data_IF_662710835613
#
_entry.id   IF_662710835613
#
_cell.length_a   1.000
_cell.length_b   1.000
_cell.length_c   1.000
_cell.angle_alpha   90.00
_cell.angle_beta   90.00
_cell.angle_gamma   90.00
#
_symmetry.space_group_name_H-M   'P 1'
#
loop_
_entity.id
_entity.type
_entity.pdbx_description
1 polymer ?
#
# COMPACT_ATOMS: atom_id res chain seq x y z
N UNK A 1 -4.42 42.22 -35.42
CA UNK A 1 -3.98 40.70 -36.01
C UNK A 1 -2.59 40.53 -35.87
N UNK A 2 -2.81 39.21 -34.51
CA UNK A 2 -3.42 37.69 -34.95
C UNK A 2 -3.36 37.05 -33.18
N UNK A 3 -4.12 37.47 -33.17
CA UNK A 3 -4.55 36.54 -31.62
C UNK A 3 -5.27 35.03 -31.88
N UNK A 4 -5.34 34.55 -33.38
CA UNK A 4 -5.59 33.29 -34.21
C UNK A 4 -4.66 32.34 -34.08
N UNK A 5 -3.35 32.58 -34.00
CA UNK A 5 -1.91 31.87 -34.41
C UNK A 5 -2.22 30.82 -33.39
N UNK A 6 -2.36 31.40 -31.85
CA UNK A 6 -2.09 30.91 -30.52
C UNK A 6 -3.42 29.45 -30.14
N UNK A 7 -4.39 30.06 -30.98
CA UNK A 7 -5.23 28.57 -30.51
C UNK A 7 -5.34 27.79 -31.19
N UNK A 8 -4.61 27.31 -32.60
CA UNK A 8 -5.02 26.16 -32.98
C UNK A 8 -3.90 24.99 -32.57
N UNK A 9 -2.99 25.10 -31.38
CA UNK A 9 -2.23 24.73 -30.90
C UNK A 9 -2.51 23.35 -30.06
N UNK A 10 -3.84 23.97 -29.62
CA UNK A 10 -4.46 23.00 -28.08
C UNK A 10 -5.53 22.26 -28.90
N UNK A 11 -6.17 22.79 -30.17
CA UNK A 11 -7.36 21.67 -30.75
C UNK A 11 -7.23 20.58 -31.40
N UNK A 12 -5.72 20.33 -31.67
CA UNK A 12 -5.43 19.11 -32.03
C UNK A 12 -4.46 18.10 -31.18
N UNK A 13 -5.08 18.28 -29.71
CA UNK A 13 -4.80 17.10 -28.94
C UNK A 13 -5.67 16.16 -28.83
N UNK A 14 -5.74 15.53 -30.16
CA UNK A 14 -6.82 14.57 -30.24
C UNK A 14 -6.19 12.98 -29.23
N UNK A 15 -6.74 13.43 -28.29
CA UNK A 15 -7.09 12.34 -26.99
C UNK A 15 -7.28 11.05 -27.19
N UNK A 16 -7.70 10.53 -28.63
CA UNK A 16 -8.32 9.21 -28.61
C UNK A 16 -9.42 8.74 -28.06
N UNK A 17 -10.27 9.94 -27.23
CA UNK A 17 -11.70 9.47 -26.38
C UNK A 17 -12.78 9.74 -27.31
N UNK A 18 -12.37 10.39 -28.57
CA UNK A 18 -13.65 10.68 -29.47
C UNK A 18 -14.03 9.64 -30.21
N UNK A 19 -13.02 8.37 -30.41
CA UNK A 19 -13.05 7.29 -31.30
C UNK A 19 -13.14 5.93 -30.37
N UNK A 20 -13.15 6.22 -29.06
CA UNK A 20 -13.53 5.08 -27.48
C UNK A 20 -14.84 4.99 -27.85
N UNK A 21 -15.10 3.76 -28.72
CA UNK A 21 -16.41 2.45 -28.82
C UNK A 21 -16.62 2.24 -27.88
N UNK A 22 -17.63 3.01 -26.58
CA UNK A 22 -18.49 2.19 -25.86
C UNK A 22 -19.12 1.17 -25.58
N UNK A 23 -19.67 0.86 -26.77
CA UNK A 23 -20.25 -0.50 -27.39
C UNK A 23 -19.38 -1.36 -28.04
N UNK A 24 -18.37 -1.75 -28.42
CA UNK A 24 -17.23 -2.65 -28.05
C UNK A 24 -16.76 -2.85 -27.00
N UNK A 25 -16.95 -1.99 -25.46
CA UNK A 25 -17.04 -2.98 -24.55
C UNK A 25 -18.36 -3.81 -24.00
N UNK A 26 -19.30 -3.72 -24.68
CA UNK A 26 -20.51 -4.70 -24.35
C UNK A 26 -21.05 -5.22 -25.14
N UNK A 27 -19.53 -5.62 -26.11
CA UNK A 27 -19.99 -6.28 -27.08
C UNK A 27 -20.33 -8.29 -26.34
N UNK A 28 -20.62 -9.34 -27.14
CA UNK A 28 -20.59 -10.51 -26.19
C UNK A 28 -18.94 -11.27 -26.53
N UNK A 29 -18.41 -10.93 -26.83
CA UNK A 29 -16.66 -11.30 -26.93
C UNK A 29 -15.75 -10.45 -25.73
N UNK A 30 -16.55 -9.09 -26.15
CA UNK A 30 -15.71 -8.29 -24.54
C UNK A 30 -15.90 -8.95 -23.13
N UNK A 31 -17.27 -8.91 -23.05
CA UNK A 31 -17.89 -9.47 -21.79
C UNK A 31 -17.36 -11.09 -21.67
N UNK A 32 -17.11 -11.77 -22.01
CA UNK A 32 -16.40 -13.14 -22.39
C UNK A 32 -15.39 -12.74 -21.83
N UNK A 33 -14.30 -11.72 -22.37
CA UNK A 33 -13.18 -11.33 -21.97
C UNK A 33 -13.16 -11.14 -20.85
N UNK A 34 -13.65 -9.97 -20.03
CA UNK A 34 -13.91 -9.44 -18.75
C UNK A 34 -14.65 -10.06 -17.47
N UNK A 35 -15.03 -11.28 -18.13
CA UNK A 35 -15.39 -12.49 -17.27
C UNK A 35 -14.45 -12.78 -15.94
N UNK A 36 -13.48 -12.96 -16.36
CA UNK A 36 -12.70 -13.32 -15.25
C UNK A 36 -12.33 -12.51 -13.87
N UNK A 37 -12.47 -10.99 -14.74
CA UNK A 37 -12.18 -10.07 -13.93
C UNK A 37 -13.09 -9.41 -12.99
N UNK A 38 -14.11 -9.67 -13.31
CA UNK A 38 -15.51 -9.45 -12.22
C UNK A 38 -15.27 -10.03 -10.82
N UNK A 39 -14.80 -10.79 -10.28
CA UNK A 39 -14.75 -10.70 -8.80
C UNK A 39 -13.48 -10.14 -7.90
N UNK A 40 -12.60 -9.58 -9.65
CA UNK A 40 -11.84 -8.36 -8.33
C UNK A 40 -12.61 -7.30 -8.55
N UNK A 41 -12.98 -6.92 -9.79
CA UNK A 41 -13.71 -5.19 -9.79
C UNK A 41 -15.09 -5.15 -8.51
N UNK A 42 -15.52 -6.55 -8.38
CA UNK A 42 -16.32 -6.42 -7.30
C UNK A 42 -15.94 -6.28 -6.21
N UNK A 43 -14.87 -7.06 -5.77
CA UNK A 43 -14.03 -6.81 -4.27
C UNK A 43 -13.33 -5.51 -4.07
N UNK A 44 -12.67 -4.63 -5.17
CA UNK A 44 -12.17 -3.54 -5.38
C UNK A 44 -13.86 -2.41 -5.23
N UNK A 45 -14.86 -2.56 -5.52
CA UNK A 45 -16.01 -1.95 -5.21
C UNK A 45 -16.43 -1.84 -4.08
N UNK A 46 -16.91 -3.20 -3.61
CA UNK A 46 -17.02 -3.70 -1.94
C UNK A 46 -15.99 -3.03 -1.32
N UNK A 47 -14.74 -2.77 -1.19
CA UNK A 47 -13.78 -2.32 -0.91
C UNK A 47 -13.65 -0.73 -0.65
N UNK A 48 -14.06 0.15 -1.62
CA UNK A 48 -14.03 1.30 -1.72
C UNK A 48 -15.69 1.87 -1.15
N UNK A 49 -16.76 1.32 -1.39
CA UNK A 49 -17.99 1.45 -0.79
C UNK A 49 -17.85 1.65 0.73
N UNK A 50 -17.11 0.36 1.48
CA UNK A 50 -16.75 0.09 3.00
C UNK A 50 -15.83 1.25 3.24
N UNK A 51 -14.77 1.34 2.69
CA UNK A 51 -14.11 2.55 2.98
C UNK A 51 -14.82 3.72 3.31
N UNK A 52 -15.72 4.35 2.15
CA UNK A 52 -16.24 5.34 2.25
C UNK A 52 -17.54 5.28 3.28
N UNK A 53 -18.10 4.48 4.05
CA UNK A 53 -19.12 4.48 4.71
C UNK A 53 -18.36 4.41 5.75
N UNK A 54 -16.93 4.05 6.20
CA UNK A 54 -16.77 3.97 7.63
C UNK A 54 -15.73 5.50 7.07
N UNK A 55 -15.22 6.02 6.32
CA UNK A 55 -14.76 7.33 6.60
C UNK A 55 -15.72 8.53 7.39
N UNK A 56 -17.06 8.18 6.87
CA UNK A 56 -18.04 9.26 7.09
C UNK A 56 -18.28 9.26 8.90
N UNK A 57 -18.59 7.50 9.47
CA UNK A 57 -17.98 7.39 10.98
C UNK A 57 -16.17 7.92 11.88
N UNK A 58 -15.82 8.23 11.10
CA UNK A 58 -14.48 8.26 11.62
C UNK A 58 -14.38 9.65 11.74
N UNK A 59 -14.93 10.57 11.35
CA UNK A 59 -14.79 11.97 11.28
C UNK A 59 -15.46 12.58 12.62
N UNK A 60 -16.35 11.65 13.15
CA UNK A 60 -17.49 12.00 14.31
C UNK A 60 -16.68 11.84 15.82
N UNK A 61 -15.47 11.26 15.13
CA UNK A 61 -14.42 10.83 16.44
C UNK A 61 -13.14 11.90 17.11
N UNK A 62 -13.48 12.73 16.64
CA UNK A 62 -12.70 13.66 17.41
C UNK A 62 -10.90 13.93 16.90
N UNK A 63 -10.05 14.56 16.85
CA UNK A 63 -8.87 14.81 17.11
C UNK A 63 -8.03 15.54 15.99
N UNK A 64 -6.75 15.94 15.85
CA UNK A 64 -6.64 16.36 14.33
C UNK A 64 -6.39 15.27 13.00
N UNK A 65 -6.29 15.94 12.06
CA UNK A 65 -6.07 14.96 10.34
C UNK A 65 -5.09 14.03 11.29
N UNK A 66 -4.06 14.83 11.46
CA UNK A 66 -2.54 13.98 11.51
C UNK A 66 -2.56 12.84 12.36
N UNK A 67 -3.27 12.99 13.57
CA UNK A 67 -3.08 12.01 14.26
C UNK A 67 -4.36 11.15 14.20
N UNK A 68 -5.04 11.43 13.77
CA UNK A 68 -6.18 10.30 13.05
C UNK A 68 -5.85 9.55 11.94
N UNK A 69 -4.88 9.79 10.74
CA UNK A 69 -4.69 9.58 9.87
C UNK A 69 -3.63 8.38 9.80
N UNK A 70 -2.36 9.26 10.82
CA UNK A 70 -1.06 8.19 10.69
C UNK A 70 -1.30 7.41 12.07
N UNK A 71 -1.85 7.57 12.72
CA UNK A 71 -1.94 6.94 14.60
C UNK A 71 -3.05 6.46 14.82
N UNK A 72 -4.48 6.55 13.88
CA UNK A 72 -5.61 6.09 14.42
C UNK A 72 -6.25 6.84 15.88
N UNK A 73 -5.34 8.10 15.88
CA UNK A 73 -5.97 8.67 17.41
C UNK A 73 -5.21 7.97 18.80
N UNK A 74 -4.57 6.94 18.57
CA UNK A 74 -3.90 6.01 19.42
C UNK A 74 -4.90 4.79 20.33
N UNK A 75 -5.87 4.55 19.94
CA UNK A 75 -6.84 4.36 20.23
C UNK A 75 -7.08 2.37 19.63
N UNK A 76 -6.25 2.78 18.32
CA UNK A 76 -5.88 0.78 17.84
C UNK A 76 -5.21 0.01 19.26
N UNK A 77 -6.20 -1.28 20.04
CA UNK A 77 -6.12 -1.96 21.12
C UNK A 77 -4.58 -2.83 19.99
N UNK A 78 -4.33 -3.93 21.02
CA UNK A 78 -3.60 -4.51 21.22
C UNK A 78 -3.67 -6.24 20.10
N UNK A 79 -4.99 -6.24 19.56
CA UNK A 79 -5.73 -6.79 18.75
C UNK A 79 -5.24 -6.63 17.36
N UNK A 80 -5.97 -5.49 17.26
CA UNK A 80 -6.47 -4.70 16.03
C UNK A 80 -4.57 -4.74 15.27
N UNK A 81 -4.01 -3.85 16.24
CA UNK A 81 -2.34 -3.75 15.57
C UNK A 81 -1.59 -5.26 15.06
N UNK A 82 -1.96 -6.67 15.78
CA UNK A 82 -1.54 -7.47 15.53
C UNK A 82 -2.06 -8.12 14.28
N UNK A 83 -3.66 -7.80 13.98
CA UNK A 83 -4.28 -8.08 12.92
C UNK A 83 -3.71 -7.22 11.39
N UNK A 84 -3.05 -6.12 11.91
CA UNK A 84 -2.82 -4.84 10.69
C UNK A 84 -1.17 -5.38 10.44
N UNK A 85 -0.62 -6.43 11.48
CA UNK A 85 0.54 -6.54 11.65
C UNK A 85 0.52 -7.84 10.55
N UNK A 86 -0.33 -8.71 11.01
CA UNK A 86 -0.60 -10.26 10.08
C UNK A 86 -0.63 -9.64 8.87
N UNK A 87 -1.72 -8.59 8.04
CA UNK A 87 -2.41 -8.17 6.67
C UNK A 87 -0.80 -7.59 6.27
N UNK A 88 -0.30 -6.57 6.97
CA UNK A 88 1.15 -6.28 6.22
C UNK A 88 2.03 -7.21 6.04
N UNK A 89 2.24 -8.23 6.61
CA UNK A 89 2.71 -9.64 6.53
C UNK A 89 2.29 -10.47 4.93
N UNK A 90 1.31 -10.44 4.91
CA UNK A 90 -0.06 -10.92 3.82
C UNK A 90 0.23 -10.21 2.66
N UNK A 91 1.98 -9.82 2.04
CA UNK A 91 1.58 -9.05 0.92
C UNK A 91 2.39 -9.97 -0.27
N UNK A 92 2.44 -9.45 -1.48
CA UNK A 92 2.79 -10.03 -2.72
C UNK A 92 4.41 -11.23 -2.12
N UNK A 93 5.14 -10.08 -1.76
CA UNK A 93 6.57 -11.14 -1.07
C UNK A 93 6.24 -11.90 -0.47
N UNK A 94 5.60 -11.92 0.43
CA UNK A 94 5.02 -13.28 1.38
C UNK A 94 4.44 -14.72 0.60
N UNK A 95 3.61 -14.36 -0.12
CA UNK A 95 2.77 -14.98 -1.43
C UNK A 95 3.68 -15.76 -2.80
N UNK A 96 4.30 -14.76 -3.13
CA UNK A 96 5.48 -15.35 -4.25
C UNK A 96 6.88 -15.74 -3.30
N UNK A 97 7.27 -14.90 -2.72
CA UNK A 97 8.73 -15.38 -1.82
C UNK A 97 8.68 -16.01 -1.07
N UNK A 98 7.46 -16.82 -0.13
CA UNK A 98 7.77 -17.81 0.60
C UNK A 98 7.38 -19.07 0.10
N UNK A 99 6.37 -19.47 -0.73
CA UNK A 99 6.30 -20.82 -1.98
C UNK A 99 7.54 -20.59 -2.71
N UNK A 100 8.10 -20.14 -3.22
CA UNK A 100 9.27 -19.67 -4.03
C UNK A 100 10.64 -20.18 -3.51
N UNK A 101 10.81 -19.73 -2.16
CA UNK A 101 11.74 -20.31 -1.46
C UNK A 101 11.75 -21.79 -0.90
N UNK A 102 10.56 -22.28 -0.32
CA UNK A 102 10.27 -23.55 -0.27
C UNK A 102 10.39 -24.17 -0.94
N UNK A 103 10.17 -23.71 -2.60
CA UNK A 103 10.65 -24.83 -3.94
C UNK A 103 11.80 -24.78 -4.43
N UNK A 104 12.48 -24.26 -3.59
CA UNK A 104 13.87 -24.11 -3.64
C UNK A 104 14.99 -25.07 -3.05
N UNK A 105 14.63 -24.97 -1.65
CA UNK A 105 15.13 -25.21 -0.55
C UNK A 105 14.46 -26.14 0.22
N UNK A 106 13.18 -26.40 -0.30
CA UNK A 106 12.20 -27.48 0.65
C UNK A 106 11.89 -27.10 1.75
N UNK A 107 11.82 -27.74 3.21
CA UNK A 107 12.05 -27.19 4.53
C UNK A 107 12.56 -26.43 5.04
N UNK A 108 13.69 -26.19 4.58
CA UNK A 108 14.76 -25.17 5.00
C UNK A 108 14.35 -24.08 5.72
N UNK A 109 13.13 -23.55 4.27
CA UNK A 109 12.47 -22.09 4.50
C UNK A 109 11.94 -22.26 5.94
N UNK A 110 11.57 -22.91 6.62
CA UNK A 110 10.75 -22.95 8.18
C UNK A 110 11.81 -22.60 8.77
N UNK A 111 12.88 -22.99 8.89
CA UNK A 111 13.77 -21.87 10.05
C UNK A 111 13.97 -20.58 9.94
N UNK A 112 13.73 -20.19 8.84
CA UNK A 112 14.10 -19.01 8.24
C UNK A 112 12.68 -18.32 8.78
N UNK A 113 11.56 -18.69 8.88
CA UNK A 113 10.25 -18.35 9.01
C UNK A 113 9.81 -18.30 10.46
N UNK A 114 10.39 -19.59 11.25
CA UNK A 114 10.69 -19.12 12.43
C UNK A 114 11.44 -18.32 13.53
N UNK A 115 12.75 -17.79 12.87
CA UNK A 115 13.67 -17.11 13.58
C UNK A 115 12.63 -15.24 12.94
N UNK A 116 12.41 -15.24 11.54
CA UNK A 116 11.04 -14.05 11.76
C UNK A 116 9.92 -13.77 12.78
N UNK A 117 9.12 -14.73 12.80
CA UNK A 117 8.26 -14.78 13.90
C UNK A 117 8.38 -14.38 15.45
N UNK A 118 9.76 -14.94 15.77
CA UNK A 118 10.63 -14.87 17.04
C UNK A 118 10.93 -13.43 16.91
N UNK A 119 11.41 -13.11 15.79
CA UNK A 119 12.52 -11.85 15.86
C UNK A 119 11.13 -10.46 16.04
N UNK A 120 9.99 -10.80 15.24
CA UNK A 120 8.43 -9.93 15.29
C UNK A 120 8.18 -9.86 17.06
N UNK A 121 8.30 -11.16 17.51
CA UNK A 121 7.61 -11.00 18.52
C UNK A 121 8.23 -10.16 19.93
N UNK A 122 9.72 -10.19 19.80
CA UNK A 122 10.66 -9.85 20.42
C UNK A 122 10.69 -8.19 20.22
N UNK A 123 10.28 -7.55 18.71
CA UNK A 123 10.09 -6.43 18.27
C UNK A 123 9.17 -5.99 19.22
N UNK A 124 7.97 -6.30 18.96
CA UNK A 124 6.81 -5.70 19.04
C UNK A 124 6.76 -5.52 20.83
N UNK A 125 7.14 -7.20 21.11
CA UNK A 125 6.80 -6.87 22.90
C UNK A 125 7.83 -5.79 23.44
N UNK A 126 9.26 -5.99 22.88
CA UNK A 126 10.54 -5.32 23.84
C UNK A 126 10.44 -3.92 23.42
N UNK A 127 10.44 -3.30 21.99
CA UNK A 127 10.83 -2.24 21.62
C UNK A 127 9.46 -1.46 21.11
N UNK A 128 8.29 -2.43 20.81
CA UNK A 128 7.40 -1.69 20.44
C UNK A 128 6.66 -0.95 21.37
N UNK A 129 6.47 -1.75 22.95
CA UNK A 129 6.20 -0.93 23.92
C UNK A 129 7.20 0.25 24.23
N UNK A 130 7.95 0.11 24.23
CA UNK A 130 9.11 1.67 24.27
C UNK A 130 8.95 2.62 23.84
N UNK A 131 9.21 2.22 22.14
CA UNK A 131 8.67 3.33 20.88
C UNK A 131 7.32 3.88 21.52
N UNK A 132 6.01 3.08 21.71
CA UNK A 132 4.63 3.80 22.28
C UNK A 132 4.79 4.71 23.17
N UNK A 133 5.69 4.36 24.04
CA UNK A 133 5.51 5.60 25.31
C UNK A 133 6.36 6.53 24.81
N UNK A 134 7.43 6.25 24.23
CA UNK A 134 8.16 7.49 23.66
C UNK A 134 7.61 8.69 22.75
N UNK A 135 6.53 7.95 21.48
CA UNK A 135 6.05 8.75 20.69
C UNK A 135 5.02 9.17 21.37
N UNK A 136 4.12 9.05 22.77
CA UNK A 136 3.17 9.57 23.14
C UNK A 136 3.69 10.74 24.08
N UNK A 137 4.66 10.69 24.91
CA UNK A 137 5.62 12.02 25.08
C UNK A 137 6.02 12.92 24.33
N UNK A 138 6.51 12.61 23.08
CA UNK A 138 6.67 13.61 22.16
C UNK A 138 5.98 14.10 20.95
N UNK A 139 4.61 13.80 21.06
CA UNK A 139 3.42 13.57 20.11
C UNK A 139 4.31 13.19 18.72
N UNK A 140 4.91 12.47 18.61
CA UNK A 140 5.80 11.89 17.63
C UNK A 140 4.40 10.67 16.85
N UNK A 141 4.45 11.18 15.41
CA UNK A 141 4.11 10.31 14.29
C UNK A 141 4.56 9.80 13.22
N UNK A 142 5.66 9.88 13.56
CA UNK A 142 6.72 9.00 12.82
C UNK A 142 7.85 8.54 14.04
N UNK A 143 8.95 7.28 13.08
CA UNK A 143 9.77 7.34 13.65
C UNK A 143 11.06 8.39 13.43
N UNK A 144 10.87 9.26 12.17
CA UNK A 144 11.87 9.97 11.93
C UNK A 144 11.67 11.39 13.11
N UNK A 145 10.59 12.02 13.52
CA UNK A 145 10.11 12.61 15.06
C UNK A 145 10.83 12.11 16.01
N UNK A 146 10.97 10.96 16.32
CA UNK A 146 11.50 10.35 17.45
C UNK A 146 13.14 10.45 17.19
N UNK A 147 13.39 10.16 16.01
CA UNK A 147 15.43 10.38 15.78
C UNK A 147 15.27 11.98 16.12
N UNK A 148 14.25 12.91 15.28
CA UNK A 148 15.14 14.12 15.76
C UNK A 148 14.65 14.57 17.30
N UNK A 149 13.82 14.22 17.57
CA UNK A 149 13.88 15.01 19.15
C UNK A 149 15.02 13.69 20.12
N UNK A 150 15.18 12.57 19.76
CA UNK A 150 16.60 12.02 20.24
C UNK A 150 17.67 13.08 19.94
N UNK A 151 18.58 13.21 18.95
CA UNK A 151 19.31 13.49 18.60
C UNK A 151 19.35 15.40 18.26
N UNK A 152 18.55 15.78 17.96
CA UNK A 152 18.46 17.23 18.34
C UNK A 152 18.76 17.92 16.45
N UNK A 153 19.05 16.86 15.58
CA UNK A 153 19.80 17.13 14.44
C UNK A 153 18.77 17.11 13.41
N UNK A 154 18.37 18.12 12.84
CA UNK A 154 17.22 18.24 11.21
C UNK A 154 17.96 17.31 10.31
N UNK A 155 18.78 17.69 10.04
CA UNK A 155 19.72 16.95 8.98
C UNK A 155 19.82 15.42 9.45
N UNK A 156 20.03 14.79 10.46
CA UNK A 156 19.88 13.42 10.61
C UNK A 156 18.57 12.94 10.37
N UNK A 157 17.52 13.19 11.02
CA UNK A 157 16.28 13.06 10.46
C UNK A 157 15.58 13.36 8.90
N UNK A 158 16.20 14.36 8.35
CA UNK A 158 16.06 14.44 6.75
C UNK A 158 16.59 13.38 6.20
N UNK A 159 18.07 12.97 6.49
CA UNK A 159 18.61 11.57 5.99
C UNK A 159 17.97 10.26 6.42
N UNK A 160 17.28 10.41 7.29
CA UNK A 160 16.34 8.96 7.64
C UNK A 160 15.24 8.69 7.05
N UNK A 161 14.27 9.97 6.82
CA UNK A 161 13.44 10.27 5.79
C UNK A 161 13.63 9.82 4.56
N UNK A 162 14.69 10.44 3.69
CA UNK A 162 14.99 10.15 2.62
C UNK A 162 15.15 8.62 2.35
N UNK A 163 16.48 8.05 3.22
CA UNK A 163 16.31 6.62 3.06
C UNK A 163 15.04 5.80 3.33
N UNK A 164 14.29 5.70 4.26
CA UNK A 164 12.88 5.51 4.76
C UNK A 164 12.52 5.62 3.16
N UNK A 165 11.74 6.17 2.69
CA UNK A 165 11.50 6.92 1.35
C UNK A 165 11.97 6.27 -0.21
N UNK A 166 12.96 6.11 0.11
CA UNK A 166 13.95 5.87 -1.27
C UNK A 166 13.86 3.98 -0.74
N UNK A 167 13.94 3.05 0.03
CA UNK A 167 13.73 1.85 0.50
C UNK A 167 12.06 1.81 -0.22
N UNK A 168 11.39 2.18 0.63
CA UNK A 168 9.74 2.55 0.79
C UNK A 168 9.31 1.69 -0.83
N UNK A 169 9.93 2.86 -1.86
CA UNK A 169 9.78 3.34 -3.29
C UNK A 169 10.36 1.90 -3.81
N UNK A 170 11.39 1.69 -3.66
CA UNK A 170 11.83 0.51 -3.93
C UNK A 170 11.06 -1.15 -3.62
N UNK A 171 10.67 -1.76 -2.03
CA UNK A 171 9.81 -2.21 -1.57
C UNK A 171 8.40 -2.40 -2.46
N UNK A 172 7.65 -0.39 -2.77
CA UNK A 172 6.73 -0.76 -3.52
C UNK A 172 6.23 -1.29 -5.20
N UNK A 173 7.40 -0.85 -5.84
CA UNK A 173 8.04 -1.28 -7.32
C UNK A 173 7.72 -2.57 -7.49
N UNK A 174 8.80 -3.44 -6.67
CA UNK A 174 8.66 -5.33 -6.24
C UNK A 174 7.20 -5.61 -5.80
N UNK A 175 6.67 -4.54 -5.21
CA UNK A 175 5.09 -5.45 -4.90
C UNK A 175 4.27 -5.69 -5.80
N UNK A 176 3.94 -4.10 -6.77
CA UNK A 176 3.35 -3.86 -7.98
C UNK A 176 3.73 -4.76 -9.14
N UNK A 177 4.84 -4.99 -9.37
CA UNK A 177 5.46 -6.44 -10.05
C UNK A 177 5.05 -7.17 -10.01
N UNK A 178 5.59 -7.38 -8.51
CA UNK A 178 4.60 -9.32 -8.16
C UNK A 178 3.69 -9.46 -8.51
N UNK A 179 2.87 -8.58 -7.88
CA UNK A 179 1.19 -8.28 -8.36
C UNK A 179 0.51 -8.58 -9.22
N UNK A 180 1.01 -7.87 -10.36
CA UNK A 180 0.88 -8.00 -12.37
C UNK A 180 1.34 -9.21 -12.39
N UNK A 181 2.20 -9.60 -11.93
CA UNK A 181 2.50 -11.31 -12.22
C UNK A 181 1.33 -12.51 -11.35
N UNK A 182 1.17 -12.10 -10.23
CA UNK A 182 0.19 -12.92 -9.87
C UNK A 182 -0.85 -13.01 -10.46
N UNK A 183 -1.42 -11.24 -10.94
CA UNK A 183 -2.35 -11.34 -11.76
C UNK A 183 -2.48 -12.38 -13.25
N UNK A 184 -1.06 -11.88 -14.03
CA UNK A 184 -1.20 -12.26 -15.16
C UNK A 184 -1.31 -13.70 -14.94
N UNK A 185 -0.99 -14.51 -14.14
CA UNK A 185 -0.85 -16.23 -13.78
C UNK A 185 -2.45 -16.66 -13.68
N UNK A 186 -3.12 -15.62 -12.93
CA UNK A 186 -4.24 -16.17 -12.75
C UNK A 186 -5.39 -16.11 -13.61
N UNK A 187 -5.32 -14.77 -14.67
CA UNK A 187 -6.09 -14.63 -15.62
C UNK A 187 -5.50 -14.63 -16.91
N UNK A 188 -4.51 -14.91 -17.31
CA UNK A 188 -3.77 -15.09 -18.65
C UNK A 188 -3.62 -14.00 -19.60
N UNK A 189 -4.21 -12.53 -18.77
CA UNK A 189 -3.52 -11.23 -19.26
C UNK A 189 -2.42 -10.64 -18.87
N UNK A 190 -1.80 -10.67 -19.94
CA UNK A 190 -0.34 -10.04 -20.53
C UNK A 190 0.22 -8.43 -19.83
N UNK A 191 0.90 -8.59 -18.69
CA UNK A 191 1.01 -7.07 -17.46
C UNK A 191 2.14 -6.68 -18.90
N UNK A 192 3.01 -7.22 -20.11
CA UNK A 192 4.00 -5.88 -20.57
C UNK A 192 3.65 -6.05 -22.14
#
# INVERSE_FOLDING_TARGET
MTRAARRHSVDNLDLGFDNFDFASLVSPDSLEALAPLAPLAGFLLIALVASIIVRGRTRAAGGTFVNRYFIGNRALGGFVLAMTTIATYGSVSSFVGGPGQAWDIGFGWVYMAVVQVTALVLLYGIFGKKMGLISRKLNAVTVVDVIRARYGSNALANLSALVIVLFFAATMVAQFVGGAKLFEAVTGYSYV
#
